data_IF_634804223252
#
_entry.id   IF_634804223252
#
_cell.length_a   1.000
_cell.length_b   1.000
_cell.length_c   1.000
_cell.angle_alpha   90.00
_cell.angle_beta   90.00
_cell.angle_gamma   90.00
#
_symmetry.space_group_name_H-M   'P 1'
#
loop_
_entity.id
_entity.type
_entity.pdbx_description
1 polymer ?
#
# COMPACT_ATOMS: atom_id res chain seq x y z
N UNK A 1 24.48 -2.17 4.51
CA UNK A 1 24.21 -3.07 4.97
C UNK A 1 23.15 -3.66 2.96
N UNK A 2 23.79 -4.59 2.60
CA UNK A 2 23.64 -5.59 1.51
C UNK A 2 22.05 -5.13 0.65
N UNK A 3 21.70 -4.83 -0.38
CA UNK A 3 20.67 -4.65 -1.52
C UNK A 3 19.68 -6.28 -1.03
N UNK A 4 20.02 -7.37 -1.50
CA UNK A 4 19.50 -8.47 -1.96
C UNK A 4 18.94 -8.35 -0.11
N UNK A 5 19.75 -8.22 1.16
CA UNK A 5 18.87 -8.62 2.55
C UNK A 5 17.91 -7.22 2.55
N UNK A 6 18.12 -5.90 2.20
CA UNK A 6 17.42 -5.13 2.37
C UNK A 6 15.71 -5.47 1.19
N UNK A 7 16.09 -5.75 0.44
CA UNK A 7 14.89 -6.37 -0.68
C UNK A 7 14.44 -7.67 -0.36
N UNK A 8 15.08 -8.65 0.44
CA UNK A 8 14.23 -9.64 1.10
C UNK A 8 13.48 -9.01 2.34
N UNK A 9 13.85 -8.27 3.08
CA UNK A 9 13.32 -7.61 4.01
C UNK A 9 11.59 -6.80 4.12
N UNK A 10 11.78 -5.68 3.16
CA UNK A 10 10.99 -5.11 2.12
C UNK A 10 9.77 -6.51 1.50
N UNK A 11 10.43 -7.56 0.79
CA UNK A 11 9.21 -8.21 0.14
C UNK A 11 8.71 -9.06 1.06
N UNK A 12 9.42 -9.45 2.33
CA UNK A 12 8.50 -10.01 3.31
C UNK A 12 7.29 -9.30 3.90
N UNK A 13 7.58 -8.17 3.91
CA UNK A 13 6.59 -7.41 4.60
C UNK A 13 5.43 -6.83 3.88
N UNK A 14 5.76 -6.97 2.25
CA UNK A 14 4.90 -6.48 1.23
C UNK A 14 3.61 -7.66 1.61
N UNK A 15 5.04 -9.13 1.10
CA UNK A 15 3.53 -10.27 1.54
C UNK A 15 2.58 -10.31 2.47
N UNK A 16 3.41 -9.46 4.00
CA UNK A 16 2.52 -10.06 5.12
C UNK A 16 1.32 -8.80 5.21
N UNK A 17 2.02 -7.75 4.06
CA UNK A 17 0.58 -7.34 4.03
C UNK A 17 -0.37 -7.39 3.22
N UNK A 18 -0.17 -7.81 1.94
CA UNK A 18 -1.04 -8.04 0.88
C UNK A 18 -1.54 -9.34 0.47
N UNK A 19 -1.13 -10.38 1.78
CA UNK A 19 -1.92 -11.54 1.31
C UNK A 19 -2.86 -11.85 2.80
N UNK A 20 -3.50 -11.18 3.68
CA UNK A 20 -4.14 -10.82 4.14
C UNK A 20 -5.31 -10.49 3.73
N UNK A 21 -4.93 -8.82 2.54
CA UNK A 21 -6.41 -8.29 2.00
C UNK A 21 -6.49 -9.60 0.98
N UNK A 22 -5.54 -9.57 0.07
CA UNK A 22 -5.93 -10.45 -0.45
C UNK A 22 -7.30 -11.56 -0.43
N UNK A 23 -6.83 -12.15 0.83
CA UNK A 23 -7.58 -13.49 1.69
C UNK A 23 -8.67 -12.68 1.83
N UNK A 24 -9.47 -11.19 2.42
CA UNK A 24 -10.18 -11.00 2.80
C UNK A 24 -11.29 -10.64 1.48
N UNK A 25 -10.86 -9.87 -0.20
CA UNK A 25 -11.33 -10.32 -0.74
C UNK A 25 -11.60 -11.47 -1.90
N UNK A 26 -11.11 -12.77 -1.35
CA UNK A 26 -11.13 -13.99 -2.16
C UNK A 26 -11.79 -14.54 -1.17
N UNK A 27 -12.23 -14.72 0.73
CA UNK A 27 -13.08 -15.11 1.26
C UNK A 27 -14.56 -14.37 0.91
N UNK A 28 -14.31 -12.99 0.93
CA UNK A 28 -15.85 -12.39 0.65
C UNK A 28 -16.84 -12.63 -0.70
N UNK A 29 -15.34 -12.87 -1.97
CA UNK A 29 -16.04 -13.54 -3.04
C UNK A 29 -16.98 -15.09 -2.90
N UNK A 30 -16.28 -15.47 -2.44
CA UNK A 30 -16.58 -16.99 -1.85
C UNK A 30 -17.99 -16.78 -1.35
N UNK A 31 -18.21 -16.09 0.18
CA UNK A 31 -19.17 -15.98 0.63
C UNK A 31 -20.43 -15.25 0.08
N UNK A 32 -20.52 -14.63 -0.94
CA UNK A 32 -21.32 -13.82 -2.34
C UNK A 32 -21.89 -15.02 -2.90
N UNK A 33 -21.09 -16.17 -3.60
CA UNK A 33 -21.37 -16.61 -4.21
C UNK A 33 -22.52 -17.93 -3.96
N UNK A 34 -21.67 -18.05 -2.42
CA UNK A 34 -22.22 -19.42 -1.02
C UNK A 34 -23.59 -18.93 -0.67
N UNK A 35 -23.88 -17.42 -0.51
CA UNK A 35 -25.22 -16.84 0.05
C UNK A 35 -25.86 -16.08 -1.16
N UNK A 36 -27.21 -15.79 -0.99
CA UNK A 36 -27.98 -14.69 -1.63
C UNK A 36 -27.45 -13.32 -0.26
N UNK A 37 -26.77 -12.36 -0.73
CA UNK A 37 -26.36 -11.31 0.10
C UNK A 37 -27.71 -10.64 0.14
N UNK A 38 -27.94 -10.69 1.81
CA UNK A 38 -29.35 -9.89 2.29
C UNK A 38 -28.83 -8.63 1.99
N UNK A 39 -29.69 -7.52 1.73
CA UNK A 39 -29.12 -5.93 1.55
C UNK A 39 -28.41 -5.55 3.12
N UNK A 40 -27.20 -5.69 2.84
CA UNK A 40 -26.66 -4.54 3.51
C UNK A 40 -26.35 -3.39 2.99
N UNK A 41 -27.30 -2.23 3.62
CA UNK A 41 -27.45 -0.87 3.24
C UNK A 41 -26.30 -0.39 4.21
N UNK A 42 -25.22 -0.44 3.85
CA UNK A 42 -24.11 0.36 4.59
C UNK A 42 -24.50 2.11 4.52
N UNK A 43 -23.81 2.42 5.87
CA UNK A 43 -24.12 4.60 5.50
C UNK A 43 -23.82 4.71 4.31
N UNK A 44 -24.84 5.93 3.85
CA UNK A 44 -23.55 6.43 2.27
C UNK A 44 -22.27 6.99 2.17
N UNK A 45 -21.81 7.37 3.40
CA UNK A 45 -20.30 7.56 3.46
C UNK A 45 -19.32 6.70 3.43
N UNK A 46 -19.79 5.49 3.64
CA UNK A 46 -18.54 4.43 3.60
C UNK A 46 -18.05 4.25 2.40
N UNK A 47 -18.67 4.70 1.26
CA UNK A 47 -18.21 4.60 0.01
C UNK A 47 -16.99 5.88 -0.30
N UNK A 48 -17.38 6.52 -0.40
CA UNK A 48 -16.33 7.96 -0.43
C UNK A 48 -15.50 8.03 0.43
N UNK A 49 -15.42 7.63 1.88
CA UNK A 49 -14.47 7.50 2.77
C UNK A 49 -13.43 6.15 2.36
N UNK A 50 -13.72 5.16 2.09
CA UNK A 50 -13.23 4.40 1.38
C UNK A 50 -12.59 4.26 0.15
N UNK A 51 -13.04 4.94 -0.60
CA UNK A 51 -12.36 5.73 -1.82
C UNK A 51 -11.21 6.50 -1.30
N UNK A 52 -11.49 7.60 -0.50
CA UNK A 52 -10.87 8.77 -0.43
C UNK A 52 -9.18 8.15 0.32
N UNK A 53 -9.42 7.34 1.06
CA UNK A 53 -8.97 6.84 1.84
C UNK A 53 -7.73 5.94 1.59
N UNK A 54 -8.33 5.14 0.43
CA UNK A 54 -7.45 4.64 -0.51
C UNK A 54 -6.79 5.01 -1.41
N UNK A 55 -7.16 6.48 -2.00
CA UNK A 55 -6.32 7.06 -2.70
C UNK A 55 -4.80 7.68 -1.84
N UNK A 56 -5.52 8.66 -0.59
CA UNK A 56 -4.47 9.41 0.41
C UNK A 56 -3.34 8.13 0.45
N UNK A 57 -3.54 7.24 1.22
CA UNK A 57 -2.81 6.22 1.53
C UNK A 57 -1.90 5.91 0.20
N UNK A 58 -2.53 5.67 -0.77
CA UNK A 58 -1.59 4.88 -1.72
C UNK A 58 -0.84 5.51 -2.57
N UNK A 59 -1.04 6.78 -2.37
CA UNK A 59 -0.13 8.24 -3.37
C UNK A 59 0.39 9.78 -2.50
N UNK A 60 -0.99 10.21 -1.80
CA UNK A 60 -0.58 11.38 -1.46
C UNK A 60 0.44 11.38 0.02
N UNK A 61 -0.05 10.55 0.71
CA UNK A 61 0.76 10.51 2.18
C UNK A 61 2.12 9.73 1.96
N UNK A 62 2.55 8.48 0.62
CA UNK A 62 3.32 8.46 0.54
C UNK A 62 4.60 9.21 -0.01
N UNK A 63 3.95 10.49 -0.89
CA UNK A 63 4.56 11.54 -1.49
C UNK A 63 4.70 12.18 -0.58
N UNK A 64 4.32 12.62 0.74
CA UNK A 64 4.63 13.30 2.15
C UNK A 64 5.38 12.95 2.35
N UNK A 65 5.71 11.66 3.01
CA UNK A 65 7.15 11.01 3.72
C UNK A 65 8.19 10.76 2.87
N UNK A 66 7.73 10.40 1.62
CA UNK A 66 9.24 11.01 0.55
C UNK A 66 9.66 11.96 0.16
N UNK A 67 8.79 12.90 0.53
CA UNK A 67 9.30 14.69 1.00
C UNK A 67 9.95 14.99 1.84
N UNK A 68 9.29 15.07 3.38
CA UNK A 68 9.91 14.68 4.82
C UNK A 68 11.10 14.36 4.78
N UNK A 69 11.24 12.87 4.03
CA UNK A 69 12.30 11.81 4.12
C UNK A 69 14.01 12.69 3.15
N UNK A 70 13.41 13.17 1.94
CA UNK A 70 14.25 13.89 1.45
C UNK A 70 15.01 15.58 2.22
N UNK A 71 14.18 16.31 2.59
CA UNK A 71 14.49 17.11 3.45
C UNK A 71 15.22 16.82 4.71
N UNK A 72 15.12 15.46 5.54
CA UNK A 72 15.71 15.10 6.73
C UNK A 72 16.99 14.77 6.01
N UNK A 73 17.34 14.13 4.90
CA UNK A 73 18.67 13.36 4.74
C UNK A 73 19.18 14.58 3.44
N UNK A 74 18.44 15.52 3.19
CA UNK A 74 19.63 16.33 1.98
C UNK A 74 20.50 16.77 2.47
N UNK A 75 20.99 17.51 3.35
CA UNK A 75 22.44 17.58 3.41
C UNK A 75 23.53 16.45 4.16
N UNK A 76 23.07 15.16 4.14
CA UNK A 76 24.00 13.79 4.29
C UNK A 76 24.39 13.39 2.64
N UNK A 77 26.12 13.38 3.00
CA UNK A 77 26.75 12.62 2.13
C UNK A 77 26.39 10.95 1.64
N UNK A 78 25.90 10.52 2.39
CA UNK A 78 25.14 9.21 2.50
C UNK A 78 24.38 8.84 3.40
N UNK A 79 23.10 7.77 3.05
CA UNK A 79 22.20 7.97 4.17
C UNK A 79 21.85 6.34 4.41
N UNK A 80 22.71 5.97 6.20
CA UNK A 80 22.44 4.29 6.77
C UNK A 80 21.57 3.71 6.29
N UNK A 81 22.17 2.61 5.50
CA UNK A 81 21.32 1.56 5.59
C UNK A 81 19.84 0.81 6.19
N UNK A 82 19.95 0.94 7.32
CA UNK A 82 18.71 0.93 8.71
C UNK A 82 17.64 2.34 8.47
N UNK A 83 18.67 3.46 8.95
CA UNK A 83 17.34 4.26 8.64
C UNK A 83 16.77 4.79 7.43
N UNK A 84 17.43 4.35 6.09
CA UNK A 84 16.77 4.29 4.67
C UNK A 84 15.17 2.47 4.76
N UNK A 85 15.72 1.60 5.02
CA UNK A 85 15.26 0.57 5.36
C UNK A 85 13.81 0.57 6.26
N UNK A 86 14.08 1.43 7.33
CA UNK A 86 13.05 1.99 8.01
C UNK A 86 12.11 2.90 7.64
N UNK A 87 12.45 4.07 6.60
CA UNK A 87 11.99 4.80 5.76
C UNK A 87 11.25 4.13 4.40
N UNK A 88 11.89 3.00 3.43
CA UNK A 88 11.00 2.40 2.51
C UNK A 88 9.67 1.35 3.07
N UNK A 89 10.21 0.69 4.03
CA UNK A 89 9.27 0.11 5.08
C UNK A 89 7.78 0.70 5.94
N UNK A 90 8.16 2.14 5.62
CA UNK A 90 6.94 2.77 6.12
C UNK A 90 6.67 3.28 5.13
N UNK A 91 6.72 3.52 3.96
CA UNK A 91 5.81 3.94 2.22
C UNK A 91 5.62 2.43 2.13
N UNK A 92 6.07 1.81 2.12
CA UNK A 92 5.25 0.52 1.80
C UNK A 92 4.56 0.02 2.50
N UNK A 93 4.10 0.51 3.93
CA UNK A 93 3.28 0.28 4.67
C UNK A 93 2.23 1.13 4.80
N UNK A 94 2.30 2.18 4.26
CA UNK A 94 1.11 2.68 4.25
C UNK A 94 0.58 2.72 2.93
N UNK A 95 1.61 2.38 1.88
CA UNK A 95 0.80 2.44 0.62
C UNK A 95 -0.16 1.13 0.51
N UNK A 96 0.65 -0.43 1.38
CA UNK A 96 -0.73 -1.41 1.17
C UNK A 96 -1.20 -1.19 2.25
N UNK A 97 -2.08 0.20 2.62
CA UNK A 97 -3.21 0.21 3.63
C UNK A 97 -4.49 -0.21 2.58
N UNK A 98 -3.59 0.31 0.98
CA UNK A 98 -5.22 0.98 0.22
C UNK A 98 -5.79 -0.39 -0.32
N UNK A 99 -5.51 -1.72 -0.26
CA UNK A 99 -5.93 -2.78 -0.80
C UNK A 99 -6.87 -2.95 0.14
N UNK A 100 -6.79 -2.61 1.92
CA UNK A 100 -7.87 -2.92 2.77
C UNK A 100 -9.48 -2.01 2.90
N UNK A 101 -8.84 -0.34 2.68
CA UNK A 101 -9.84 0.53 2.03
C UNK A 101 -10.56 -0.06 0.64
N UNK A 102 -9.92 -0.61 -0.20
CA UNK A 102 -10.92 -1.37 -1.57
C UNK A 102 -11.61 -2.78 -1.29
N UNK A 103 -11.31 -3.43 0.52
CA UNK A 103 -11.96 -4.19 0.25
C UNK A 103 -13.05 -4.11 1.63
N UNK A 104 -12.76 -3.00 2.24
CA UNK A 104 -14.15 -2.06 2.96
C UNK A 104 -15.08 -2.07 2.07
N UNK A 105 -14.79 -1.50 0.87
CA UNK A 105 -15.79 -0.99 -0.39
C UNK A 105 -16.33 -1.59 -1.00
N UNK A 106 -15.69 -3.10 -1.44
CA UNK A 106 -16.19 -4.48 -1.44
C UNK A 106 -17.04 -4.96 -0.81
N UNK A 107 -16.49 -5.26 0.36
CA UNK A 107 -17.51 -5.95 1.44
C UNK A 107 -18.46 -5.20 1.29
N UNK A 108 -19.10 -3.61 2.00
CA UNK A 108 -19.81 -2.80 2.06
C UNK A 108 -21.03 -2.62 0.93
N UNK A 109 -20.68 -3.29 -0.44
CA UNK A 109 -21.28 -3.32 -1.57
C UNK A 109 -21.49 -1.58 -2.21
N UNK A 110 -20.61 -1.23 -2.06
CA UNK A 110 -20.32 0.15 -2.19
C UNK A 110 -21.19 0.09 -3.66
N UNK A 111 -20.79 1.93 -4.54
CA UNK A 111 -21.23 2.31 -5.52
C UNK A 111 -20.12 1.80 -6.14
N UNK A 112 -19.99 1.56 -7.46
CA UNK A 112 -19.28 0.95 -8.41
C UNK A 112 -17.93 1.89 -8.57
N UNK A 113 -18.31 3.33 -8.58
CA UNK A 113 -17.57 4.50 -8.90
C UNK A 113 -16.45 4.34 -7.29
N UNK A 114 -17.15 4.47 -6.07
CA UNK A 114 -16.18 4.09 -4.88
C UNK A 114 -15.56 2.94 -4.70
N UNK A 115 -16.09 1.71 -5.26
CA UNK A 115 -15.19 0.71 -5.29
C UNK A 115 -14.12 0.48 -6.39
N UNK A 116 -14.61 0.76 -7.70
CA UNK A 116 -13.90 0.84 -8.78
C UNK A 116 -12.34 1.80 -8.33
N UNK A 117 -12.65 2.92 -8.22
CA UNK A 117 -11.77 3.95 -7.45
C UNK A 117 -10.50 3.67 -6.78
N UNK A 118 -10.94 2.87 -5.53
CA UNK A 118 -10.28 2.42 -4.21
C UNK A 118 -9.30 1.31 -4.95
N UNK A 119 -10.07 0.27 -5.78
CA UNK A 119 -9.37 -0.72 -6.05
C UNK A 119 -8.46 -0.35 -7.23
N UNK A 120 -8.67 0.53 -8.00
CA UNK A 120 -7.45 1.22 -8.65
C UNK A 120 -6.64 1.51 -8.48
N UNK A 121 -7.02 2.56 -7.06
CA UNK A 121 -5.41 2.87 -5.96
C UNK A 121 -4.94 1.41 -5.41
N UNK A 122 -5.46 0.50 -4.95
CA UNK A 122 -4.59 -0.54 -4.33
C UNK A 122 -4.23 -1.21 -5.20
N UNK A 123 -4.43 -1.52 -6.38
CA UNK A 123 -3.60 -2.07 -7.76
C UNK A 123 -2.56 -1.15 -8.24
N UNK A 124 -2.91 0.14 -8.14
CA UNK A 124 -1.61 0.81 -8.26
C UNK A 124 -0.82 1.43 -7.00
N UNK A 125 -1.20 1.01 -6.07
CA UNK A 125 0.03 0.37 -4.49
C UNK A 125 0.64 -0.81 -4.54
N UNK A 126 -0.18 -1.69 -4.98
CA UNK A 126 0.72 -3.29 -5.18
C UNK A 126 1.94 -2.77 -6.19
N UNK A 127 1.52 -2.56 -7.21
CA UNK A 127 2.24 -2.54 -8.67
C UNK A 127 3.91 -1.74 -8.20
N UNK A 128 3.01 -0.68 -7.61
CA UNK A 128 3.14 0.79 -7.37
C UNK A 128 5.08 0.36 -6.53
N UNK A 129 4.44 -0.14 -5.33
CA UNK A 129 5.63 -0.26 -4.18
C UNK A 129 5.95 -2.02 -4.19
N UNK A 130 6.08 -2.98 -5.30
CA UNK A 130 6.70 -4.09 -4.97
C UNK A 130 8.11 -3.94 -5.38
N UNK A 131 8.69 -4.76 -3.95
CA UNK A 131 10.20 -4.54 -4.04
C UNK A 131 10.70 -5.21 -4.91
N UNK A 132 11.31 -4.93 -5.81
CA UNK A 132 12.09 -5.43 -7.41
C UNK A 132 13.68 -5.15 -6.54
N UNK A 133 14.83 -6.00 -7.29
CA UNK A 133 15.38 -5.67 -7.02
C UNK A 133 16.54 -4.78 -7.78
N UNK A 134 15.66 -4.27 -8.68
CA UNK A 134 16.28 -3.15 -9.73
C UNK A 134 15.31 -1.67 -8.90
N UNK A 135 14.38 -1.79 -8.66
CA UNK A 135 14.10 -0.59 -7.39
C UNK A 135 14.86 -0.33 -6.50
N UNK A 136 15.11 -1.74 -5.77
CA UNK A 136 15.82 -1.34 -4.43
C UNK A 136 16.19 -0.54 -4.60
N UNK A 137 17.49 -1.21 -6.05
CA UNK A 137 18.91 -0.76 -6.17
C UNK A 137 18.81 0.82 -6.72
N UNK A 138 18.48 1.26 -7.13
CA UNK A 138 17.79 2.56 -7.52
C UNK A 138 17.56 3.41 -6.59
N UNK A 139 16.46 3.51 -5.80
CA UNK A 139 16.39 3.83 -4.39
C UNK A 139 17.66 3.95 -3.72
N UNK A 140 18.09 3.08 -3.55
CA UNK A 140 19.75 3.23 -2.62
C UNK A 140 20.48 4.21 -3.48
N UNK A 141 20.88 3.88 -4.57
CA UNK A 141 21.35 5.17 -5.64
C UNK A 141 20.90 6.27 -5.27
N UNK A 142 19.59 6.73 -5.04
CA UNK A 142 18.91 8.28 -5.48
C UNK A 142 19.05 8.56 -3.98
N UNK A 143 19.09 8.00 -2.90
CA UNK A 143 19.86 8.04 -1.52
C UNK A 143 21.40 8.34 -0.97
N UNK A 144 22.11 7.61 -1.81
CA UNK A 144 23.56 7.77 -1.58
C UNK A 144 23.49 6.25 -0.26
N UNK A 145 22.56 5.48 -0.29
CA UNK A 145 23.16 4.39 0.82
C UNK A 145 24.61 3.65 0.70
N UNK A 146 25.11 3.64 1.56
CA UNK A 146 26.06 3.16 1.77
C UNK A 146 26.18 1.55 2.69
#
# INVERSE_FOLDING_TARGET
MDKDRIQKALFKRYLLMLAPAALIFIGWGVYRVLQEPGPLAPPEVIGPIAFIGAVVVALALPLFIRGWFVKKVGESTSVEAKPFLAFESTLLSVALVSPYFAALAYICSTSMFHFGGAFLAALYAAYYYFPTKARVAHEMRLFRVG
#
